data_IF_842746201865
#
_entry.id   IF_842746201865
#
_cell.length_a   1.000
_cell.length_b   1.000
_cell.length_c   1.000
_cell.angle_alpha   90.00
_cell.angle_beta   90.00
_cell.angle_gamma   90.00
#
_symmetry.space_group_name_H-M   'P 1'
#
loop_
_entity.id
_entity.type
_entity.pdbx_description
1 polymer ?
#
# COMPACT_ATOMS: atom_id res chain seq x y z
N UNK A 1 6.05 -23.59 -9.84
CA UNK A 1 5.88 -23.36 -9.73
C UNK A 1 6.45 -22.17 -8.53
N UNK A 2 6.72 -21.37 -8.80
CA UNK A 2 7.24 -21.05 -6.82
C UNK A 2 6.06 -19.63 -7.00
N UNK A 3 6.32 -19.96 -5.85
CA UNK A 3 5.16 -18.76 -4.74
C UNK A 3 5.75 -17.41 -5.11
N UNK A 4 5.44 -16.78 -5.07
CA UNK A 4 5.54 -15.76 -4.86
C UNK A 4 5.20 -15.03 -3.43
N UNK A 5 6.63 -14.46 -3.16
CA UNK A 5 6.39 -13.72 -1.87
C UNK A 5 6.76 -12.26 -1.98
N UNK A 6 6.13 -11.59 -1.09
CA UNK A 6 6.17 -10.07 -0.90
C UNK A 6 5.82 -9.68 0.23
N UNK A 7 6.00 -7.92 0.23
CA UNK A 7 5.39 -7.42 1.52
C UNK A 7 4.68 -6.28 0.71
N UNK A 8 3.11 -6.11 1.80
CA UNK A 8 2.21 -5.39 1.19
C UNK A 8 1.32 -4.72 2.06
N UNK A 9 2.16 -3.01 2.47
CA UNK A 9 1.87 -2.09 3.01
C UNK A 9 0.92 -1.57 2.79
N UNK A 10 -0.17 -1.18 3.64
CA UNK A 10 -1.01 -0.43 3.77
C UNK A 10 -1.03 1.24 4.75
N UNK A 11 -1.59 1.94 3.96
CA UNK A 11 -1.59 3.03 5.41
C UNK A 11 -2.70 3.52 5.12
N UNK A 12 -4.07 4.00 6.00
CA UNK A 12 -5.14 4.47 6.05
C UNK A 12 -5.43 5.56 6.44
N UNK A 13 -5.91 6.24 6.28
CA UNK A 13 -6.11 7.72 6.15
C UNK A 13 -7.28 7.97 6.24
N UNK A 14 -7.62 8.92 7.03
CA UNK A 14 -9.10 9.50 6.86
C UNK A 14 -9.33 11.05 6.29
N UNK A 15 -9.98 11.32 5.27
CA UNK A 15 -9.83 12.63 4.60
C UNK A 15 -10.53 12.69 3.43
N UNK A 16 -10.61 13.64 2.52
CA UNK A 16 -11.18 14.08 1.29
C UNK A 16 -10.31 13.34 -0.12
N UNK A 17 -10.60 12.90 -0.67
CA UNK A 17 -9.99 12.18 -1.43
C UNK A 17 -9.15 13.40 -2.62
N UNK A 18 -10.12 14.61 -2.89
CA UNK A 18 -9.03 15.17 -3.21
C UNK A 18 -7.94 15.51 -2.80
N UNK A 19 -8.27 16.06 -1.56
CA UNK A 19 -7.18 16.40 -0.55
C UNK A 19 -5.66 15.34 -0.61
N UNK A 20 -6.12 14.05 -0.40
CA UNK A 20 -5.38 12.71 -0.40
C UNK A 20 -4.39 12.25 -1.62
N UNK A 21 -5.54 12.16 -2.32
CA UNK A 21 -4.89 11.62 -3.51
C UNK A 21 -3.60 11.89 -4.06
N UNK A 22 -3.35 13.58 -4.33
CA UNK A 22 -2.42 13.82 -4.78
C UNK A 22 -1.31 13.50 -3.90
N UNK A 23 -1.53 13.73 -2.01
CA UNK A 23 0.01 13.11 -1.54
C UNK A 23 0.04 12.26 -1.78
N UNK A 24 -0.53 11.06 -2.12
CA UNK A 24 -0.03 9.57 -2.03
C UNK A 24 0.47 9.41 -3.12
N UNK A 25 -0.07 10.08 -4.53
CA UNK A 25 0.66 9.92 -5.62
C UNK A 25 1.82 10.68 -5.69
N UNK A 26 2.16 11.23 -5.21
CA UNK A 26 3.60 11.92 -5.03
C UNK A 26 4.07 11.22 -4.52
N UNK A 27 3.99 10.23 -3.43
CA UNK A 27 4.79 9.49 -3.25
C UNK A 27 5.20 7.73 -3.77
N UNK A 28 4.56 7.94 -5.03
CA UNK A 28 4.76 6.98 -5.76
C UNK A 28 3.68 5.28 -5.27
N UNK A 29 3.30 5.71 -4.09
CA UNK A 29 2.47 4.67 -3.76
C UNK A 29 0.95 4.42 -4.70
N UNK A 30 0.36 3.66 -4.11
CA UNK A 30 -1.24 3.96 -5.25
C UNK A 30 -2.17 4.10 -4.02
N UNK A 31 -3.10 4.81 -4.54
CA UNK A 31 -4.24 5.90 -4.35
C UNK A 31 -5.24 4.77 -4.66
N UNK A 32 -6.12 4.22 -3.03
CA UNK A 32 -7.59 3.71 -3.68
C UNK A 32 -8.38 4.85 -2.42
N UNK A 33 -9.83 4.45 -2.80
CA UNK A 33 -10.83 5.44 -1.41
C UNK A 33 -11.49 4.62 -1.80
N UNK A 34 -12.18 4.21 -1.01
CA UNK A 34 -13.75 3.57 -0.54
C UNK A 34 -14.57 4.82 0.13
N UNK A 35 -15.73 4.43 -0.39
CA UNK A 35 -16.88 5.48 0.03
C UNK A 35 -17.06 4.90 1.24
N UNK A 36 -17.73 6.07 2.44
CA UNK A 36 -17.87 5.72 3.40
C UNK A 36 -18.83 4.58 3.87
N UNK A 37 -18.36 3.89 4.42
CA UNK A 37 -19.27 2.83 5.33
C UNK A 37 -19.91 3.50 6.23
N UNK A 38 -21.24 3.85 5.70
CA UNK A 38 -22.38 4.63 6.18
C UNK A 38 -22.12 4.18 8.28
N UNK A 39 -22.17 2.84 8.66
CA UNK A 39 -21.87 2.61 9.97
C UNK A 39 -20.91 3.65 10.46
N UNK A 40 -19.42 3.66 9.59
CA UNK A 40 -18.57 4.28 10.09
C UNK A 40 -18.37 5.55 10.25
N UNK A 41 -19.67 6.39 10.24
CA UNK A 41 -19.38 8.24 10.07
C UNK A 41 -19.52 8.47 8.71
N UNK A 42 -19.21 9.58 8.44
CA UNK A 42 -18.84 10.15 7.20
C UNK A 42 -17.55 10.53 6.89
N UNK A 43 -16.94 9.56 7.41
CA UNK A 43 -15.42 9.73 6.66
C UNK A 43 -15.15 9.01 5.69
N UNK A 44 -14.64 9.79 4.70
CA UNK A 44 -13.65 8.66 3.72
C UNK A 44 -12.88 8.07 3.95
N UNK A 45 -12.65 6.74 4.20
CA UNK A 45 -11.23 5.66 4.03
C UNK A 45 -10.09 6.21 3.10
N UNK A 46 -9.14 6.79 2.77
CA UNK A 46 -8.22 6.32 1.85
C UNK A 46 -6.98 6.17 2.03
N UNK A 47 -6.81 4.94 0.93
CA UNK A 47 -5.81 4.02 1.46
C UNK A 47 -4.41 4.40 0.24
N UNK A 48 -3.15 4.32 0.99
CA UNK A 48 -2.01 3.89 -0.16
C UNK A 48 -1.71 2.75 0.42
N UNK A 49 -1.25 2.26 -0.60
CA UNK A 49 -0.58 0.61 -0.75
C UNK A 49 0.63 0.86 -1.91
N UNK A 50 1.81 -0.14 -1.18
CA UNK A 50 2.73 -0.63 -1.93
C UNK A 50 2.94 -1.81 -1.60
N UNK A 51 3.59 -2.15 -2.83
CA UNK A 51 4.14 -3.63 -2.48
C UNK A 51 5.81 -3.84 -2.78
N UNK A 52 6.81 -4.61 -1.65
CA UNK A 52 7.78 -4.69 -2.21
C UNK A 52 8.01 -5.56 -1.27
N UNK A 53 9.33 -6.09 -2.68
CA UNK A 53 10.42 -7.67 -2.87
C UNK A 53 10.06 -7.87 -1.53
N UNK A 54 9.83 -9.25 -1.01
CA UNK A 54 9.97 -10.17 0.15
C UNK A 54 12.03 -10.39 0.22
N UNK A 55 12.53 -10.21 -0.60
CA UNK A 55 14.34 -10.46 -0.68
C UNK A 55 14.58 -9.32 0.10
N UNK A 56 13.59 -7.92 0.37
CA UNK A 56 13.94 -6.94 1.60
C UNK A 56 13.95 -7.77 2.86
N UNK A 57 14.61 -7.10 4.03
CA UNK A 57 14.48 -7.37 4.91
C UNK A 57 12.85 -7.01 5.68
N UNK A 58 12.15 -7.65 6.63
CA UNK A 58 10.98 -7.02 7.09
C UNK A 58 11.33 -5.90 7.76
N UNK A 59 12.78 -5.40 8.41
CA UNK A 59 12.77 -4.54 8.70
C UNK A 59 13.08 -3.22 8.12
N UNK A 60 13.29 -3.56 7.39
CA UNK A 60 13.39 -2.74 5.55
C UNK A 60 12.13 -1.99 5.17
N UNK A 61 11.40 -3.27 5.27
CA UNK A 61 10.28 -3.04 4.80
C UNK A 61 9.73 -1.50 5.48
N UNK A 62 9.79 -1.94 6.97
CA UNK A 62 9.04 -1.12 7.73
C UNK A 62 9.29 -0.10 8.01
N UNK A 63 10.79 0.64 8.08
CA UNK A 63 11.17 1.66 7.71
C UNK A 63 11.00 2.54 6.30
N UNK A 64 10.52 1.67 5.39
CA UNK A 64 9.52 2.52 4.32
C UNK A 64 8.66 3.05 4.68
N UNK A 65 7.85 1.96 4.86
CA UNK A 65 6.28 2.18 5.51
C UNK A 65 6.69 3.80 6.29
N UNK A 66 7.03 3.77 7.54
CA UNK A 66 7.17 4.49 8.42
C UNK A 66 7.75 5.31 7.80
N UNK A 67 8.19 5.86 6.91
CA UNK A 67 9.06 7.12 6.00
C UNK A 67 7.47 7.51 5.30
N UNK A 68 7.00 6.80 4.77
CA UNK A 68 6.07 7.63 3.81
C UNK A 68 4.65 7.91 4.62
N UNK A 69 4.72 6.98 5.83
CA UNK A 69 3.20 7.44 6.27
C UNK A 69 4.05 8.46 7.28
N UNK A 70 5.20 8.54 7.57
CA UNK A 70 5.59 10.53 8.16
C UNK A 70 5.47 11.03 7.25
N UNK A 71 5.80 11.20 5.87
CA UNK A 71 5.64 12.26 4.89
C UNK A 71 4.02 12.88 5.01
N UNK A 72 3.20 11.71 4.66
CA UNK A 72 2.27 12.04 4.68
C UNK A 72 1.44 13.06 5.58
N UNK A 73 1.81 12.46 7.05
CA UNK A 73 1.49 13.34 8.01
C UNK A 73 1.87 14.35 7.74
N UNK A 74 2.96 14.67 7.75
CA UNK A 74 3.76 15.82 7.44
C UNK A 74 3.08 17.28 6.27
N UNK A 75 2.63 16.03 5.48
CA UNK A 75 1.86 17.05 4.15
C UNK A 75 0.52 17.59 4.64
N UNK A 76 -0.19 17.05 5.77
CA UNK A 76 -1.65 17.39 6.75
C UNK A 76 -2.44 15.78 6.89
N UNK A 77 -1.73 14.99 6.40
CA UNK A 77 -2.48 13.65 6.37
C UNK A 77 -2.59 12.99 7.62
N UNK A 78 -4.72 12.47 7.65
CA UNK A 78 -4.07 11.88 9.13
C UNK A 78 -4.65 10.78 8.92
N UNK A 79 -3.60 10.36 9.66
CA UNK A 79 -2.74 8.29 8.92
C UNK A 79 -3.79 8.02 10.69
N UNK A 80 -4.44 6.56 10.14
CA UNK A 80 -5.29 5.95 11.15
C UNK A 80 -4.67 4.75 11.13
N UNK A 81 -3.64 4.26 10.72
CA UNK A 81 -3.44 3.13 10.92
C UNK A 81 -2.14 2.66 9.74
N UNK A 82 -1.17 1.50 9.86
CA UNK A 82 -0.46 1.63 9.18
C UNK A 82 0.33 0.00 9.48
N UNK A 83 0.06 -0.85 8.40
CA UNK A 83 -0.25 -2.14 8.55
C UNK A 83 0.83 -2.91 7.03
N UNK A 84 1.94 -3.73 7.89
CA UNK A 84 2.60 -4.35 6.17
C UNK A 84 2.27 -6.15 6.54
N UNK A 85 1.99 -6.69 6.09
CA UNK A 85 1.60 -8.01 5.81
C UNK A 85 2.46 -8.66 4.87
N UNK A 86 3.12 -10.21 4.95
CA UNK A 86 4.21 -10.56 4.30
C UNK A 86 3.24 -11.69 3.78
N UNK A 87 2.92 -11.42 2.28
CA UNK A 87 2.40 -12.67 1.49
C UNK A 87 2.87 -13.35 0.87
N UNK A 88 2.62 -14.92 1.62
CA UNK A 88 3.95 -16.02 1.38
C UNK A 88 3.22 -16.48 -0.03
N UNK A 89 1.93 -17.03 -0.42
CA UNK A 89 2.01 -17.49 -1.31
C UNK A 89 0.20 -17.53 -1.48
N UNK A 90 0.07 -16.98 -3.08
CA UNK A 90 -1.10 -16.53 -3.35
C UNK A 90 -1.59 -17.24 -4.83
N UNK A 91 -2.67 -18.32 -4.20
CA UNK A 91 -2.54 -18.83 -5.67
C UNK A 91 -3.68 -18.42 -6.79
N UNK A 92 -3.95 -17.31 -6.99
CA UNK A 92 -4.96 -16.62 -7.56
C UNK A 92 -4.09 -16.43 -8.50
N UNK A 93 -2.86 -17.01 -8.93
CA UNK A 93 -1.98 -16.95 -9.65
C UNK A 93 -1.77 -15.87 -10.49
N UNK A 94 -2.15 -15.40 -11.79
CA UNK A 94 -1.85 -14.49 -12.41
C UNK A 94 -2.64 -13.19 -12.53
N UNK A 95 -3.69 -13.50 -11.63
CA UNK A 95 -4.34 -12.35 -11.38
C UNK A 95 -3.73 -11.44 -10.19
N UNK A 96 -3.12 -12.17 -9.70
CA UNK A 96 -2.57 -11.04 -8.49
C UNK A 96 -1.37 -10.20 -9.01
N UNK A 97 -2.05 -9.04 -8.63
CA UNK A 97 -0.87 -8.41 -9.34
C UNK A 97 -0.93 -6.71 -8.89
N UNK A 98 -0.10 -5.68 -9.12
CA UNK A 98 -0.94 -4.27 -8.13
C UNK A 98 -0.72 -4.01 -9.95
N UNK A 99 -1.40 -2.61 -9.96
CA UNK A 99 -2.03 -2.18 -11.25
C UNK A 99 -0.48 -1.84 -11.87
N UNK A 100 0.73 -2.14 -11.59
CA UNK A 100 1.86 -1.21 -12.62
C UNK A 100 2.51 -0.46 -11.71
N UNK A 101 2.00 0.38 -10.50
CA UNK A 101 2.42 1.25 -9.40
C UNK A 101 3.55 0.90 -8.57
N UNK A 102 3.60 -0.60 -8.38
CA UNK A 102 4.69 -1.19 -7.59
C UNK A 102 5.66 -1.44 -7.92
N UNK A 103 6.87 -0.68 -7.53
CA UNK A 103 8.28 -1.07 -8.34
C UNK A 103 8.48 -2.12 -8.36
N UNK A 104 8.51 -3.00 -7.10
CA UNK A 104 8.70 -4.09 -7.02
C UNK A 104 8.27 -5.43 -6.92
N UNK A 105 6.85 -5.24 -7.19
CA UNK A 105 6.16 -6.69 -7.33
C UNK A 105 6.35 -7.24 -8.34
N UNK A 106 6.30 -6.63 -9.63
CA UNK A 106 6.24 -7.52 -11.51
C UNK A 106 7.72 -7.93 -11.18
N UNK A 107 8.60 -8.20 -10.13
CA UNK A 107 10.17 -8.78 -10.32
C UNK A 107 9.77 -9.70 -9.93
N UNK A 108 8.66 -10.41 -9.23
CA UNK A 108 8.63 -11.19 -8.78
C UNK A 108 7.71 -12.33 -9.74
N UNK A 109 7.56 -11.68 -10.67
CA UNK A 109 7.00 -12.59 -11.54
C UNK A 109 7.89 -13.81 -12.11
N UNK A 110 8.09 -14.25 -11.50
CA UNK A 110 8.69 -15.32 -11.75
C UNK A 110 9.14 -16.13 -12.44
N UNK A 111 7.89 -16.61 -12.71
CA UNK A 111 7.39 -17.31 -13.79
C UNK A 111 8.42 -17.56 -14.66
N UNK A 112 8.95 -17.27 -14.60
CA UNK A 112 10.32 -17.35 -15.86
C UNK A 112 10.50 -18.16 -15.55
#
# INVERSE_FOLDING_TARGET
MKAQTYYECHITMEGSREFLEPLVRETGWKFSAIDGDPTLGDGVKCYATMHYNAKRSEFEVLGLLNKTADRLIADGATVLRRKVERVIHDDRSSTVRCDGLCPECHIEDLTK
#
